data_IF_970571229148
#
_entry.id   IF_970571229148
#
_cell.length_a   1.000
_cell.length_b   1.000
_cell.length_c   1.000
_cell.angle_alpha   90.00
_cell.angle_beta   90.00
_cell.angle_gamma   90.00
#
_symmetry.space_group_name_H-M   'P 1'
#
loop_
_entity.id
_entity.type
_entity.pdbx_description
1 polymer ?
#
# COMPACT_ATOMS: atom_id res chain seq x y z
N UNK A 1 44.35 -6.48 1.53
CA UNK A 1 43.49 -6.36 1.15
C UNK A 1 42.08 -6.48 2.17
N UNK A 2 40.87 -5.34 2.71
CA UNK A 2 40.01 -5.71 2.87
C UNK A 2 39.11 -5.99 2.00
N UNK A 3 38.27 -7.06 2.57
CA UNK A 3 37.05 -7.34 1.56
C UNK A 3 36.12 -6.92 2.34
N UNK A 4 35.99 -5.71 1.93
CA UNK A 4 34.31 -5.17 2.08
C UNK A 4 32.95 -5.70 1.52
N UNK A 5 32.77 -6.57 2.69
CA UNK A 5 31.27 -7.63 2.37
C UNK A 5 30.16 -6.30 2.12
N UNK A 6 29.80 -6.11 0.89
CA UNK A 6 29.10 -5.06 1.35
C UNK A 6 27.82 -6.05 1.10
N UNK A 7 27.39 -5.59 2.40
CA UNK A 7 25.85 -5.82 2.77
C UNK A 7 24.85 -5.24 2.21
N UNK A 8 24.48 -5.83 0.39
CA UNK A 8 23.52 -5.26 -0.06
C UNK A 8 22.26 -5.78 0.85
N UNK A 9 21.69 -4.63 1.79
CA UNK A 9 20.06 -4.70 2.49
C UNK A 9 19.53 -4.98 1.04
N UNK A 10 19.28 -6.09 1.05
CA UNK A 10 17.86 -6.63 0.42
C UNK A 10 16.77 -6.15 1.20
N UNK A 11 16.10 -5.05 0.23
CA UNK A 11 14.88 -4.54 0.97
C UNK A 11 13.87 -5.55 1.57
N UNK A 12 13.92 -5.16 3.00
CA UNK A 12 13.45 -6.67 3.14
C UNK A 12 11.89 -6.86 2.87
N UNK A 13 11.37 -7.53 2.47
CA UNK A 13 9.97 -7.76 2.03
C UNK A 13 9.27 -7.59 2.85
N UNK A 14 7.75 -6.60 3.43
CA UNK A 14 7.23 -6.39 4.25
C UNK A 14 6.94 -8.00 4.86
N UNK A 15 6.36 -7.64 6.41
CA UNK A 15 6.60 -9.05 7.06
C UNK A 15 4.79 -9.14 7.14
N UNK A 16 4.46 -10.40 6.91
CA UNK A 16 2.88 -10.98 7.01
C UNK A 16 2.18 -9.76 8.04
N UNK A 17 2.48 -9.64 9.34
CA UNK A 17 2.03 -8.79 9.87
C UNK A 17 1.65 -7.30 9.40
N UNK A 18 2.59 -6.77 8.60
CA UNK A 18 2.55 -5.68 7.78
C UNK A 18 1.62 -5.54 7.07
N UNK A 19 1.64 -6.52 5.88
CA UNK A 19 0.35 -7.16 5.44
C UNK A 19 -1.31 -7.01 5.95
N UNK A 20 -0.93 -7.80 6.68
CA UNK A 20 -2.26 -7.57 7.37
C UNK A 20 -2.55 -6.71 8.08
N UNK A 21 -2.08 -5.85 8.32
CA UNK A 21 -2.26 -4.65 9.30
C UNK A 21 -2.68 -3.77 8.12
N UNK A 22 -2.15 -3.52 7.10
CA UNK A 22 -2.76 -2.93 5.95
C UNK A 22 -4.29 -3.15 5.60
N UNK A 23 -4.32 -4.70 5.57
CA UNK A 23 -5.82 -4.96 5.30
C UNK A 23 -6.84 -5.11 6.20
N UNK A 24 -6.17 -4.69 8.03
CA UNK A 24 -6.62 -3.64 8.78
C UNK A 24 -7.18 -2.77 9.00
N UNK A 25 -6.61 -1.92 7.94
CA UNK A 25 -6.78 -0.54 8.01
C UNK A 25 -7.17 0.62 8.74
N UNK A 26 -8.81 -0.05 9.23
CA UNK A 26 -9.58 0.62 10.09
C UNK A 26 -9.64 -0.38 11.19
N UNK A 27 -9.06 -1.13 11.98
CA UNK A 27 -9.23 -2.09 12.60
C UNK A 27 -8.10 -2.00 13.79
N UNK A 28 -7.84 -2.09 15.17
CA UNK A 28 -6.78 -2.07 15.97
C UNK A 28 -5.83 -3.69 15.63
N UNK A 29 -4.57 -2.88 15.46
CA UNK A 29 -3.16 -3.75 15.22
C UNK A 29 -2.27 -3.96 16.19
N UNK A 30 -1.27 -4.43 15.95
CA UNK A 30 -0.21 -4.47 16.92
C UNK A 30 0.37 -3.43 17.72
N UNK A 31 0.03 -2.94 18.73
CA UNK A 31 0.95 -1.68 19.17
C UNK A 31 2.57 -0.90 18.74
N UNK A 32 3.30 -1.77 18.52
CA UNK A 32 4.39 -1.39 17.57
C UNK A 32 4.31 -1.10 16.17
N UNK A 33 2.56 -0.99 15.69
CA UNK A 33 2.93 -0.97 14.29
C UNK A 33 1.85 0.43 14.32
N UNK A 34 1.88 1.49 14.00
CA UNK A 34 0.82 2.65 13.49
C UNK A 34 0.83 2.40 11.89
N UNK A 35 -0.42 2.56 11.83
CA UNK A 35 -1.43 3.08 10.94
C UNK A 35 -1.44 4.47 11.00
N UNK A 36 -0.98 5.34 9.54
CA UNK A 36 -1.66 6.54 9.47
C UNK A 36 -2.35 6.88 8.32
N UNK A 37 -3.24 6.78 8.22
CA UNK A 37 -4.75 7.22 7.17
C UNK A 37 -4.26 8.47 5.99
N UNK A 38 -4.37 8.50 5.28
CA UNK A 38 -4.19 9.49 4.54
C UNK A 38 -5.14 9.86 3.80
N UNK A 39 -5.95 10.97 4.98
CA UNK A 39 -7.31 11.26 4.74
C UNK A 39 -7.19 12.36 4.16
N UNK A 40 -8.68 12.87 3.78
CA UNK A 40 -8.59 13.84 2.33
C UNK A 40 -10.36 13.87 2.30
N UNK A 41 -11.03 15.03 2.10
CA UNK A 41 -12.80 15.16 2.28
C UNK A 41 -12.54 14.19 0.41
N UNK A 42 -11.71 14.41 -0.61
CA UNK A 42 -11.74 14.21 -1.76
C UNK A 42 -10.80 13.98 -2.52
N UNK A 43 -11.04 12.65 -3.32
CA UNK A 43 -9.34 12.30 -3.95
C UNK A 43 -8.95 13.46 -4.75
N UNK A 44 -8.14 13.99 -5.19
CA UNK A 44 -7.42 14.68 -6.51
C UNK A 44 -7.72 13.82 -7.70
N UNK A 45 -8.17 14.40 -8.65
CA UNK A 45 -8.33 13.87 -9.71
C UNK A 45 -7.53 14.40 -10.76
N UNK A 46 -6.33 14.02 -11.30
CA UNK A 46 -5.20 15.02 -12.48
C UNK A 46 -4.74 13.99 -13.66
N UNK A 47 -5.37 14.65 -14.77
CA UNK A 47 -5.27 13.76 -16.18
C UNK A 47 -4.39 14.45 -16.65
N UNK A 48 -3.11 14.85 -16.06
CA UNK A 48 -1.90 15.47 -17.04
C UNK A 48 -0.64 15.54 -16.26
N UNK A 49 -0.61 15.14 -14.74
CA UNK A 49 0.23 14.69 -13.95
C UNK A 49 1.01 13.97 -14.71
N UNK A 50 0.40 12.85 -15.08
CA UNK A 50 1.39 11.79 -15.64
C UNK A 50 0.65 11.70 -17.46
N UNK A 51 1.81 11.60 -18.09
CA UNK A 51 1.06 11.81 -19.63
C UNK A 51 0.53 10.13 -19.82
N UNK A 52 -0.82 9.87 -20.39
CA UNK A 52 -1.11 8.85 -20.35
C UNK A 52 -1.77 8.28 -19.65
N UNK A 53 -2.01 8.94 -17.86
CA UNK A 53 -2.54 7.68 -16.99
C UNK A 53 -3.67 9.14 -16.23
N UNK A 54 -4.70 8.26 -15.62
CA UNK A 54 -5.36 9.27 -14.91
C UNK A 54 -4.32 9.06 -13.40
N UNK A 55 -4.42 10.02 -12.65
CA UNK A 55 -3.50 9.81 -11.47
C UNK A 55 -4.59 10.35 -10.04
N UNK A 56 -4.72 9.46 -9.11
CA UNK A 56 -6.00 9.84 -8.00
C UNK A 56 -4.88 10.39 -6.79
N UNK A 57 -4.91 10.84 -6.14
CA UNK A 57 -4.11 11.82 -4.67
C UNK A 57 -5.03 12.00 -3.58
N UNK A 58 -5.27 11.12 -2.83
CA UNK A 58 -5.70 11.25 -1.55
C UNK A 58 -5.07 12.60 -0.74
N UNK A 59 -6.13 13.26 0.01
CA UNK A 59 -5.49 13.86 1.07
C UNK A 59 -4.36 15.05 0.15
N UNK A 60 -4.32 15.19 -0.80
CA UNK A 60 -3.39 16.18 -1.36
C UNK A 60 -2.81 17.04 -0.70
N UNK A 61 -3.87 17.75 -0.11
CA UNK A 61 -2.99 18.91 1.38
C UNK A 61 -1.89 18.13 1.94
N UNK A 62 -2.43 17.03 3.45
CA UNK A 62 -1.86 16.53 3.96
C UNK A 62 -0.54 15.67 3.90
N UNK A 63 -0.89 15.20 2.16
CA UNK A 63 -0.17 13.88 1.96
C UNK A 63 1.10 14.36 1.61
N UNK A 64 1.86 14.80 2.40
CA UNK A 64 3.43 14.81 2.13
C UNK A 64 4.65 14.35 1.73
N UNK A 65 4.27 12.91 1.34
CA UNK A 65 4.78 11.92 0.73
C UNK A 65 4.61 11.76 -0.51
N UNK A 66 3.19 12.45 -0.59
CA UNK A 66 2.94 12.53 -2.17
C UNK A 66 2.74 10.49 -2.41
N UNK A 67 1.94 9.88 -1.73
CA UNK A 67 1.09 8.71 -2.12
C UNK A 67 0.33 9.15 -3.28
N UNK A 68 -0.04 8.56 -4.27
CA UNK A 68 -1.17 8.37 -5.16
C UNK A 68 -1.10 7.19 -5.91
N UNK A 69 -2.75 6.83 -6.84
CA UNK A 69 -2.18 5.70 -7.71
C UNK A 69 -2.83 6.15 -8.95
N UNK A 70 -1.84 5.58 -9.98
CA UNK A 70 -2.17 5.99 -11.61
C UNK A 70 -3.06 4.61 -12.20
N UNK A 71 -3.75 5.39 -12.81
CA UNK A 71 -4.43 4.10 -14.04
C UNK A 71 -3.96 4.77 -15.39
N UNK A 72 -3.42 3.66 -15.85
CA UNK A 72 -3.23 3.60 -17.35
C UNK A 72 -4.52 4.26 -18.13
N UNK A 73 -4.43 5.04 -19.14
CA UNK A 73 -5.87 5.33 -20.08
C UNK A 73 -5.87 4.34 -21.17
N UNK A 74 -4.68 3.47 -21.54
CA UNK A 74 -4.74 2.58 -22.55
C UNK A 74 -3.74 1.11 -21.84
N UNK A 75 -4.68 0.43 -21.26
CA UNK A 75 -4.27 -0.92 -21.09
C UNK A 75 -4.03 -1.17 -19.37
N UNK A 76 -3.07 -1.93 -19.21
CA UNK A 76 -2.82 -2.78 -17.93
C UNK A 76 -1.44 -2.16 -17.13
N UNK A 77 -1.12 -1.18 -16.97
CA UNK A 77 -0.02 -0.66 -16.39
C UNK A 77 0.09 0.52 -15.07
N UNK A 78 -1.24 0.08 -14.33
CA UNK A 78 -1.35 1.07 -13.25
C UNK A 78 0.08 0.87 -12.36
N UNK A 79 -0.04 1.88 -11.21
CA UNK A 79 1.10 2.07 -10.53
C UNK A 79 0.54 2.52 -9.16
N UNK A 80 1.17 2.51 -8.56
CA UNK A 80 1.81 3.05 -7.04
C UNK A 80 2.82 4.52 -7.02
N UNK A 81 2.16 5.42 -6.75
CA UNK A 81 2.84 6.63 -6.72
C UNK A 81 3.15 6.87 -5.28
N UNK A 82 4.32 6.82 -5.11
CA UNK A 82 5.36 7.53 -3.48
C UNK A 82 6.64 8.24 -4.05
N UNK A 83 5.93 9.58 -3.83
CA UNK A 83 6.81 10.66 -4.49
C UNK A 83 7.12 10.51 -6.06
N UNK A 84 8.50 10.28 -5.52
CA UNK A 84 9.76 9.47 -6.85
C UNK A 84 9.52 8.35 -7.50
N UNK A 85 8.65 7.39 -6.32
CA UNK A 85 9.22 5.88 -6.34
C UNK A 85 7.79 5.23 -7.02
N UNK A 86 7.86 4.52 -7.72
CA UNK A 86 6.44 3.54 -8.91
C UNK A 86 7.26 2.33 -8.58
N UNK A 87 5.47 1.44 -7.86
CA UNK A 87 5.55 0.06 -8.16
C UNK A 87 4.29 -0.40 -9.12
N UNK A 88 4.40 -1.22 -9.85
CA UNK A 88 3.48 -1.37 -11.02
C UNK A 88 2.52 -2.49 -10.11
N UNK A 89 1.27 -2.56 -10.72
CA UNK A 89 0.41 -3.53 -10.13
C UNK A 89 0.76 -4.72 -10.76
N UNK A 90 0.29 -4.64 -11.78
CA UNK A 90 1.29 -6.01 -12.83
C UNK A 90 2.39 -6.72 -12.25
N UNK A 91 2.94 -6.05 -11.51
CA UNK A 91 4.52 -6.37 -11.14
C UNK A 91 4.28 -7.07 -9.54
N UNK A 92 3.31 -6.79 -9.12
CA UNK A 92 2.99 -6.91 -7.54
C UNK A 92 3.32 -8.55 -7.23
N UNK A 93 4.00 -9.10 -5.96
CA UNK A 93 4.33 -10.02 -5.24
C UNK A 93 2.97 -10.71 -4.94
N UNK A 94 2.14 -11.72 -5.14
CA UNK A 94 1.08 -11.95 -4.63
C UNK A 94 1.83 -13.14 -3.16
N UNK A 95 0.94 -12.81 -2.34
CA UNK A 95 0.94 -13.24 -0.72
C UNK A 95 -0.38 -13.84 -0.87
N UNK A 96 -0.78 -14.90 -1.19
CA UNK A 96 -1.74 -16.42 -1.49
C UNK A 96 -2.09 -16.32 -2.56
N UNK A 97 -2.99 -16.78 -3.14
CA UNK A 97 -3.53 -17.81 -3.96
C UNK A 97 -4.34 -16.72 -5.25
N UNK A 98 -4.44 -15.23 -4.90
CA UNK A 98 -4.92 -14.08 -5.81
C UNK A 98 -3.96 -13.71 -6.59
N UNK A 99 -3.99 -13.26 -7.27
CA UNK A 99 -2.90 -12.43 -8.77
C UNK A 99 -3.78 -10.96 -8.46
N UNK A 100 -2.69 -10.00 -8.16
CA UNK A 100 -2.39 -9.19 -8.63
C UNK A 100 -3.99 -8.45 -9.47
N UNK A 101 -4.84 -7.64 -9.14
CA UNK A 101 -5.56 -6.65 -10.09
C UNK A 101 -5.37 -5.17 -9.97
N UNK A 102 -6.25 -4.68 -10.87
CA UNK A 102 -6.49 -3.14 -10.66
C UNK A 102 -7.32 -2.74 -9.73
N UNK A 103 -6.99 -1.84 -9.14
CA UNK A 103 -7.74 -1.07 -7.70
C UNK A 103 -9.00 -0.73 -8.16
N UNK A 104 -10.76 -1.17 -8.47
CA UNK A 104 -11.71 -0.88 -8.87
C UNK A 104 -12.45 -0.36 -7.78
N UNK A 105 -12.90 0.77 -7.45
CA UNK A 105 -12.62 2.11 -8.19
C UNK A 105 -11.60 2.79 -7.30
N UNK A 106 -10.67 3.22 -8.22
CA UNK A 106 -9.71 4.38 -7.29
C UNK A 106 -9.99 5.23 -7.08
N UNK A 107 -11.30 5.67 -6.91
CA UNK A 107 -11.08 6.94 -6.03
C UNK A 107 -11.92 6.62 -4.97
N UNK A 108 -12.18 5.65 -4.58
CA UNK A 108 -12.67 4.68 -3.15
C UNK A 108 -11.77 4.37 -2.32
N UNK A 109 -10.66 3.63 -2.45
CA UNK A 109 -9.38 2.89 -2.28
C UNK A 109 -8.83 3.90 -0.91
N UNK A 110 -8.40 3.34 0.00
CA UNK A 110 -8.28 3.60 1.35
C UNK A 110 -6.79 3.38 1.12
N UNK A 111 -6.39 4.97 1.90
CA UNK A 111 -4.64 5.07 1.33
C UNK A 111 -3.73 5.30 3.02
N UNK A 112 -2.90 4.45 3.42
CA UNK A 112 -1.97 4.65 4.27
C UNK A 112 -1.12 4.79 4.36
N UNK A 113 0.01 5.32 5.43
CA UNK A 113 1.52 4.88 5.35
C UNK A 113 1.95 3.96 7.01
N UNK A 114 2.22 2.92 6.90
CA UNK A 114 2.18 2.25 8.16
C UNK A 114 3.91 2.12 8.43
N UNK A 115 3.99 2.04 9.76
CA UNK A 115 5.14 2.09 10.61
C UNK A 115 5.38 1.19 11.35
N UNK A 116 6.69 0.68 10.93
CA UNK A 116 6.91 -0.59 12.39
C UNK A 116 8.51 -0.52 12.06
N UNK A 117 9.02 0.01 13.92
CA UNK A 117 10.82 0.46 14.21
C UNK A 117 10.47 1.96 13.26
N UNK A 118 11.68 1.76 12.90
CA UNK A 118 12.73 2.45 11.72
C UNK A 118 11.92 2.77 10.04
N UNK A 119 11.32 1.49 9.70
CA UNK A 119 10.42 1.26 8.44
C UNK A 119 9.42 1.38 8.11
N UNK A 120 9.37 2.37 6.70
CA UNK A 120 7.90 2.80 6.55
C UNK A 120 7.16 1.69 5.27
N UNK A 121 5.93 1.85 4.87
CA UNK A 121 5.71 1.18 3.95
C UNK A 121 4.28 1.86 4.07
N UNK A 122 3.80 1.85 2.19
CA UNK A 122 2.69 2.49 1.49
C UNK A 122 1.55 1.50 1.76
N UNK A 123 0.42 1.36 2.25
CA UNK A 123 -0.79 0.62 2.04
C UNK A 123 -2.24 1.35 1.29
N UNK A 124 -1.87 0.51 0.16
CA UNK A 124 -3.33 0.88 -0.26
C UNK A 124 -4.24 -0.77 -0.55
N UNK A 125 -6.09 -0.03 0.15
CA UNK A 125 -6.41 -1.20 0.24
C UNK A 125 -8.01 -1.01 -0.82
N UNK A 126 -7.97 -1.54 -1.20
CA UNK A 126 -9.27 -1.68 -1.85
C UNK A 126 -10.69 -2.21 -1.23
N UNK A 127 -11.24 -1.19 -1.11
CA UNK A 127 -12.51 -1.35 -0.57
C UNK A 127 -13.85 -1.90 -0.96
N UNK A 128 -13.42 -3.46 -0.95
CA UNK A 128 -15.27 -3.91 -1.77
C UNK A 128 -15.46 -4.42 -1.12
N UNK A 129 -16.78 -4.00 -0.89
CA UNK A 129 -18.23 -4.70 -0.43
C UNK A 129 -19.37 -4.05 0.35
N UNK A 130 -20.31 -4.48 -0.26
CA UNK A 130 -21.19 -4.49 0.54
C UNK A 130 -22.00 -6.09 1.16
N UNK A 131 -22.26 -6.06 1.90
CA UNK A 131 -23.21 -7.16 2.87
C UNK A 131 -22.02 -8.27 3.02
N UNK A 132 -21.96 -9.47 2.74
CA UNK A 132 -21.13 -10.50 2.83
C UNK A 132 -19.67 -9.97 2.29
N UNK A 133 -19.62 -9.27 1.64
CA UNK A 133 -18.13 -9.42 1.09
C UNK A 133 -17.47 -8.22 1.94
N UNK A 134 -18.14 -7.61 2.96
CA UNK A 134 -17.56 -6.34 3.00
C UNK A 134 -16.43 -6.28 3.72
N UNK A 135 -16.24 -8.08 4.07
CA UNK A 135 -14.91 -8.44 4.83
C UNK A 135 -13.72 -8.82 4.04
N UNK A 136 -13.62 -9.19 2.86
CA UNK A 136 -13.10 -9.56 2.13
C UNK A 136 -12.18 -8.03 1.50
N UNK A 137 -11.02 -7.94 1.89
CA UNK A 137 -10.29 -6.50 1.37
C UNK A 137 -9.26 -7.65 0.65
N UNK A 138 -8.68 -6.48 -0.81
CA UNK A 138 -7.65 -6.51 -1.30
C UNK A 138 -6.58 -5.47 -0.87
N UNK A 139 -4.94 -5.54 -0.98
CA UNK A 139 -4.31 -4.65 -0.35
C UNK A 139 -2.91 -4.95 -0.85
N UNK A 140 -2.37 -3.49 -1.43
CA UNK A 140 -1.43 -3.54 -1.92
C UNK A 140 -0.01 -2.60 -0.73
N UNK A 141 0.87 -3.32 -0.41
CA UNK A 141 2.13 -2.95 0.07
C UNK A 141 3.24 -2.63 -0.24
N UNK A 142 3.73 -1.65 0.20
CA UNK A 142 5.02 -1.83 -1.01
C UNK A 142 6.49 -1.47 0.86
N UNK A 143 7.56 -1.55 1.08
CA UNK A 143 8.79 -0.80 1.70
C UNK A 143 8.66 0.01 1.07
N UNK A 144 8.50 1.59 1.87
CA UNK A 144 8.81 2.60 1.16
C UNK A 144 10.59 2.71 0.62
N UNK A 145 11.44 3.08 -0.18
CA UNK A 145 12.94 2.53 -0.18
C UNK A 145 13.33 3.91 0.95
N UNK A 146 14.75 3.23 1.04
CA UNK A 146 15.61 4.85 1.94
C UNK A 146 15.96 5.70 0.55
N UNK A 147 16.53 5.02 -0.47
CA UNK A 147 17.03 5.51 -2.17
C UNK A 147 16.03 5.91 -2.65
N UNK A 148 15.73 7.25 -3.41
CA UNK A 148 15.17 8.06 -3.98
C UNK A 148 15.23 7.66 -5.63
N UNK A 149 15.88 6.90 -5.69
CA UNK A 149 15.95 6.06 -7.43
C UNK A 149 15.34 4.40 -7.19
N UNK A 150 15.48 3.96 -6.11
CA UNK A 150 15.09 2.86 -6.28
C UNK A 150 13.58 2.37 -6.60
N UNK A 151 12.63 1.90 -7.23
CA UNK A 151 11.52 1.29 -7.44
C UNK A 151 10.59 0.61 -6.33
N UNK A 152 9.24 0.68 -6.14
CA UNK A 152 8.70 -0.05 -5.26
C UNK A 152 8.59 -1.36 -5.53
N UNK A 153 8.76 -2.22 -4.80
CA UNK A 153 8.19 -3.92 -5.00
C UNK A 153 6.69 -3.74 -4.46
N UNK A 154 5.81 -4.07 -4.74
CA UNK A 154 4.11 -4.02 -4.61
C UNK A 154 4.20 -5.83 -4.06
N UNK A 155 3.94 -5.99 -2.54
CA UNK A 155 3.37 -7.38 -2.57
C UNK A 155 1.47 -6.91 -2.36
N UNK A 156 0.92 -8.35 -2.97
CA UNK A 156 -0.70 -8.22 -3.03
C UNK A 156 -1.46 -9.36 -2.21
N UNK A 157 -2.18 -8.99 -1.63
CA UNK A 157 -2.74 -10.05 -0.79
C UNK A 157 -4.03 -9.66 -0.55
N UNK A 158 -5.30 -11.11 -1.12
CA UNK A 158 -6.80 -10.69 -0.50
C UNK A 158 -6.82 -11.56 0.58
N UNK A 159 -7.55 -11.26 1.66
CA UNK A 159 -8.32 -11.67 2.95
C UNK A 159 -9.27 -11.66 3.42
N UNK A 160 -10.05 -12.35 3.85
CA UNK A 160 -11.50 -12.39 4.90
C UNK A 160 -10.78 -11.85 6.16
N UNK A 161 -11.53 -10.41 6.64
CA UNK A 161 -10.49 -10.09 7.69
C UNK A 161 -10.82 -9.86 8.82
N UNK A 162 -12.06 -11.19 8.98
CA UNK A 162 -12.13 -11.89 10.21
C UNK A 162 -11.65 -13.23 10.69
N UNK A 163 -10.68 -13.36 9.62
CA UNK A 163 -9.82 -14.63 9.96
C UNK A 163 -8.77 -13.83 10.21
N UNK A 164 -8.26 -12.78 10.30
CA UNK A 164 -6.64 -12.42 10.81
C UNK A 164 -6.68 -11.88 11.75
N UNK A 165 -5.92 -12.11 12.74
CA UNK A 165 -5.93 -11.66 14.25
C UNK A 165 -5.88 -10.11 14.65
N UNK A 166 -6.97 -9.60 15.22
CA UNK A 166 -7.17 -8.49 15.55
C UNK A 166 -6.41 -8.16 17.00
N UNK A 167 -5.86 -7.21 17.15
CA UNK A 167 -5.18 -7.10 18.65
C UNK A 167 -6.52 -6.18 19.41
N UNK A 168 -6.83 -6.45 20.81
CA UNK A 168 -7.68 -5.49 21.23
C UNK A 168 -6.59 -5.15 22.46
N UNK A 169 -6.77 -3.67 22.51
CA UNK A 169 -6.15 -3.26 23.67
C UNK A 169 -6.90 -3.67 24.52
N UNK A 170 -5.99 -4.36 25.80
CA UNK A 170 -6.84 -5.14 26.69
C UNK A 170 -6.08 -6.36 26.93
N UNK A 171 -4.83 -6.67 27.20
CA UNK A 171 -3.99 -8.00 28.25
C UNK A 171 -2.93 -7.25 28.90
N UNK A 172 -2.89 -6.03 29.92
CA UNK A 172 -1.92 -6.28 31.13
C UNK A 172 -2.78 -5.98 32.44
#
# INVERSE_FOLDING_TARGET
MLCLLSLQARASAPSDSIVDSCLLFDKPVRSTISILPIDGAEVLQDDYEVPGYTVFRPGFKSNSLGVGYATSKHGNDDFVIVGRHRGYISRAIPRGQYKPQRIEPPERALYAVIREDAQQYVCLVESNGNGSAAFVRSAFVARIPPDRNAGLTLYFKVADIKKLKTFTEGSR
#
